data_IF_692813161230
#
_entry.id   IF_692813161230
#
_cell.length_a   1.000
_cell.length_b   1.000
_cell.length_c   1.000
_cell.angle_alpha   90.00
_cell.angle_beta   90.00
_cell.angle_gamma   90.00
#
_symmetry.space_group_name_H-M   'P 1'
#
loop_
_entity.id
_entity.type
_entity.pdbx_description
1 polymer ?
#
# COMPACT_ATOMS: atom_id res chain seq x y z
N UNK A 1 29.81 -58.09 -23.36
CA UNK A 1 29.12 -59.12 -24.06
C UNK A 1 27.14 -59.12 -24.07
N UNK A 2 26.91 -57.83 -24.95
CA UNK A 2 26.87 -57.53 -26.89
C UNK A 2 25.93 -56.82 -26.22
N UNK A 3 26.07 -55.02 -27.06
CA UNK A 3 26.82 -54.44 -28.06
C UNK A 3 25.44 -54.92 -29.15
N UNK A 4 24.07 -53.92 -28.94
CA UNK A 4 23.31 -53.37 -30.16
C UNK A 4 23.76 -51.91 -30.33
N UNK A 5 23.74 -51.29 -31.77
CA UNK A 5 24.39 -49.87 -31.55
C UNK A 5 23.42 -49.61 -32.93
N UNK A 6 23.45 -48.12 -33.11
CA UNK A 6 23.03 -47.53 -34.19
C UNK A 6 21.64 -47.39 -35.07
N UNK A 7 21.22 -46.39 -34.97
CA UNK A 7 20.88 -44.99 -36.09
C UNK A 7 20.59 -43.80 -35.35
N UNK A 8 21.61 -42.67 -36.32
CA UNK A 8 21.63 -41.55 -35.88
C UNK A 8 20.27 -40.67 -36.86
N UNK A 9 19.85 -40.06 -36.36
CA UNK A 9 19.00 -39.01 -37.19
C UNK A 9 19.50 -37.81 -36.24
N UNK A 10 20.40 -37.39 -36.98
CA UNK A 10 20.98 -35.72 -37.08
C UNK A 10 19.41 -34.76 -37.61
N UNK A 11 18.73 -34.20 -36.61
CA UNK A 11 17.85 -33.17 -37.08
C UNK A 11 18.72 -32.19 -36.34
N UNK A 12 19.52 -30.90 -37.42
CA UNK A 12 19.33 -29.58 -37.07
C UNK A 12 18.53 -29.15 -36.66
N UNK A 13 17.89 -28.74 -35.55
CA UNK A 13 17.17 -27.17 -35.20
C UNK A 13 17.54 -26.97 -33.69
N UNK A 14 18.40 -26.88 -33.01
CA UNK A 14 19.03 -26.21 -32.04
C UNK A 14 18.26 -25.07 -31.79
N UNK A 15 17.40 -24.86 -31.50
CA UNK A 15 16.38 -23.97 -30.66
C UNK A 15 17.35 -23.55 -29.79
N UNK A 16 17.91 -22.52 -29.66
CA UNK A 16 18.56 -22.45 -28.15
C UNK A 16 17.29 -21.73 -27.02
N UNK A 17 16.75 -23.07 -26.40
CA UNK A 17 16.46 -22.48 -25.29
C UNK A 17 16.83 -21.77 -24.40
N UNK A 18 16.82 -20.36 -24.45
CA UNK A 18 17.43 -19.15 -23.79
C UNK A 18 16.49 -19.20 -22.40
N UNK A 19 17.47 -19.61 -21.10
CA UNK A 19 17.52 -19.64 -19.91
C UNK A 19 17.09 -18.29 -19.24
N UNK A 20 15.95 -18.61 -17.98
CA UNK A 20 15.67 -16.79 -17.87
C UNK A 20 16.83 -16.20 -17.11
N UNK A 21 18.25 -17.29 -17.32
CA UNK A 21 19.47 -16.54 -16.12
C UNK A 21 19.88 -15.54 -17.29
N UNK A 22 19.86 -16.00 -19.25
CA UNK A 22 20.38 -15.67 -19.79
C UNK A 22 19.65 -14.29 -20.36
N UNK A 23 18.17 -14.22 -20.18
CA UNK A 23 17.00 -13.18 -20.24
C UNK A 23 17.65 -12.31 -19.48
N UNK A 24 17.29 -12.41 -18.36
CA UNK A 24 18.25 -11.30 -17.28
C UNK A 24 19.33 -10.82 -17.32
N UNK A 25 20.79 -11.64 -17.50
CA UNK A 25 21.79 -11.03 -17.95
C UNK A 25 21.64 -10.40 -19.11
N UNK A 26 21.47 -10.82 -20.76
CA UNK A 26 20.73 -9.64 -21.80
C UNK A 26 20.30 -8.55 -21.26
N UNK A 27 19.31 -8.43 -20.26
CA UNK A 27 18.58 -6.96 -20.02
C UNK A 27 19.41 -6.49 -18.50
N UNK A 28 20.22 -6.77 -18.18
CA UNK A 28 21.32 -6.49 -17.75
C UNK A 28 22.50 -5.44 -18.30
N UNK A 29 22.77 -6.17 -19.36
CA UNK A 29 23.74 -5.84 -20.45
C UNK A 29 23.05 -4.90 -21.05
N UNK A 30 22.37 -5.03 -21.47
CA UNK A 30 21.52 -3.71 -22.15
C UNK A 30 21.36 -2.36 -21.39
N UNK A 31 21.01 -2.35 -19.89
CA UNK A 31 21.10 -1.32 -19.41
C UNK A 31 22.03 -1.26 -19.01
N UNK A 32 23.51 -1.36 -19.08
CA UNK A 32 25.05 -1.31 -18.95
C UNK A 32 25.39 -0.46 -20.13
N UNK A 33 24.69 -0.90 -21.25
CA UNK A 33 24.86 -0.06 -22.53
C UNK A 33 24.25 1.42 -22.99
N UNK A 34 23.15 1.24 -22.56
CA UNK A 34 22.32 2.67 -22.31
C UNK A 34 22.95 3.67 -21.54
N UNK A 35 23.60 3.02 -20.34
CA UNK A 35 24.26 3.81 -19.48
C UNK A 35 25.45 4.51 -19.77
N UNK A 36 26.23 3.51 -20.79
CA UNK A 36 27.66 4.03 -21.39
C UNK A 36 27.37 4.85 -22.10
N UNK A 37 26.37 4.48 -23.73
CA UNK A 37 25.93 5.67 -24.49
C UNK A 37 25.70 6.83 -24.10
N UNK A 38 24.81 6.78 -22.83
CA UNK A 38 24.50 8.42 -22.17
C UNK A 38 25.72 9.19 -21.82
N UNK A 39 27.02 8.39 -21.41
CA UNK A 39 28.42 8.96 -21.32
C UNK A 39 28.91 9.47 -22.77
N UNK A 40 28.29 9.13 -23.39
CA UNK A 40 29.60 9.42 -24.64
C UNK A 40 28.73 10.51 -25.40
N UNK A 41 27.49 11.22 -25.56
CA UNK A 41 27.07 11.97 -26.37
C UNK A 41 26.22 13.26 -25.32
N UNK A 42 27.26 14.18 -25.25
CA UNK A 42 26.77 15.67 -24.95
C UNK A 42 25.74 15.90 -26.67
N UNK A 43 24.55 16.44 -26.05
CA UNK A 43 23.41 17.34 -26.64
C UNK A 43 22.49 16.84 -27.85
N UNK A 44 21.45 17.05 -27.87
CA UNK A 44 20.61 16.87 -29.31
C UNK A 44 20.26 16.15 -29.86
N UNK A 45 19.58 14.52 -29.00
CA UNK A 45 18.63 13.65 -29.60
C UNK A 45 17.63 13.11 -28.65
N UNK A 46 17.38 13.83 -27.49
CA UNK A 46 16.86 13.28 -26.24
C UNK A 46 15.48 12.42 -26.15
N UNK A 47 14.37 12.62 -26.74
CA UNK A 47 13.21 11.84 -28.03
C UNK A 47 13.11 10.94 -28.39
N UNK A 48 13.86 10.66 -29.33
CA UNK A 48 14.24 9.81 -30.09
C UNK A 48 14.27 8.50 -29.67
N UNK A 49 15.56 9.17 -28.43
CA UNK A 49 16.36 7.77 -28.04
C UNK A 49 15.58 7.00 -27.21
N UNK A 50 14.78 7.58 -26.20
CA UNK A 50 14.07 7.39 -25.26
C UNK A 50 12.36 6.11 -25.68
N UNK A 51 11.97 6.78 -26.86
CA UNK A 51 11.12 6.02 -27.47
C UNK A 51 11.80 4.68 -28.41
N UNK A 52 12.34 4.62 -28.57
CA UNK A 52 13.62 3.66 -29.24
C UNK A 52 13.85 2.59 -28.38
N UNK A 53 14.52 2.96 -27.09
CA UNK A 53 14.59 2.24 -26.08
C UNK A 53 13.30 1.66 -25.38
N UNK A 54 11.97 2.44 -25.37
CA UNK A 54 11.01 1.71 -24.56
C UNK A 54 10.17 0.54 -25.67
N UNK A 55 10.65 1.07 -27.45
CA UNK A 55 10.17 -0.36 -28.17
C UNK A 55 10.45 -1.13 -28.23
N UNK A 56 11.82 -1.03 -28.03
CA UNK A 56 12.82 -2.21 -27.87
C UNK A 56 12.72 -3.06 -26.36
N UNK A 57 12.20 -2.48 -25.92
CA UNK A 57 11.99 -3.47 -24.68
C UNK A 57 10.83 -4.00 -24.68
N UNK A 58 9.74 -3.50 -25.11
CA UNK A 58 8.50 -3.69 -25.45
C UNK A 58 8.82 -4.91 -26.38
N UNK A 59 9.54 -4.87 -27.44
CA UNK A 59 9.18 -6.15 -28.44
C UNK A 59 10.44 -7.16 -27.33
N UNK A 60 11.02 -6.97 -26.64
CA UNK A 60 12.16 -8.23 -26.13
C UNK A 60 10.99 -8.77 -25.04
N UNK A 61 10.31 -7.95 -24.19
CA UNK A 61 9.21 -8.53 -23.32
C UNK A 61 7.88 -9.81 -24.31
N UNK A 62 7.28 -9.08 -25.33
CA UNK A 62 6.39 -9.90 -26.08
C UNK A 62 7.58 -10.95 -26.77
N UNK A 63 8.79 -11.27 -27.52
CA UNK A 63 9.32 -12.28 -27.54
C UNK A 63 9.59 -13.42 -26.61
N UNK A 64 9.77 -13.14 -25.48
CA UNK A 64 10.14 -14.08 -24.29
C UNK A 64 8.74 -14.29 -23.65
N UNK A 65 7.66 -13.49 -23.99
CA UNK A 65 6.46 -14.12 -23.73
C UNK A 65 5.98 -15.15 -24.43
N UNK A 66 6.32 -15.28 -26.02
CA UNK A 66 6.10 -15.62 -27.34
C UNK A 66 6.67 -17.25 -27.04
N UNK A 67 7.36 -17.44 -26.52
CA UNK A 67 8.55 -19.03 -25.97
C UNK A 67 8.35 -19.36 -24.90
N UNK A 68 6.81 -19.52 -24.61
CA UNK A 68 6.67 -20.56 -23.01
C UNK A 68 5.33 -20.75 -23.53
N UNK A 69 5.34 -22.70 -23.24
CA UNK A 69 4.43 -23.38 -23.92
C UNK A 69 2.59 -23.21 -22.40
N UNK A 70 1.82 -23.23 -23.15
CA UNK A 70 0.72 -22.94 -22.57
C UNK A 70 -0.07 -23.14 -21.64
N UNK A 71 -0.98 -22.75 -21.06
CA UNK A 71 -2.20 -23.16 -19.99
C UNK A 71 -2.17 -22.27 -18.53
N UNK A 72 -0.66 -22.50 -18.19
CA UNK A 72 -0.71 -20.92 -16.75
C UNK A 72 -0.24 -19.43 -16.97
N UNK A 73 0.11 -19.74 -18.10
CA UNK A 73 0.88 -18.26 -18.41
C UNK A 73 0.26 -16.88 -19.23
N UNK A 74 -1.10 -17.56 -19.40
CA UNK A 74 -1.90 -16.27 -19.99
C UNK A 74 -2.11 -14.62 -18.34
N UNK A 75 -2.43 -15.53 -17.64
CA UNK A 75 -2.99 -14.77 -15.99
C UNK A 75 -1.05 -14.42 -15.95
N UNK A 76 -0.14 -14.88 -15.86
CA UNK A 76 1.01 -14.67 -15.54
C UNK A 76 1.74 -13.41 -16.35
N UNK A 77 1.57 -13.91 -17.92
CA UNK A 77 2.22 -13.05 -18.83
C UNK A 77 1.48 -11.26 -18.60
N UNK A 78 0.09 -11.55 -18.51
CA UNK A 78 -0.82 -10.42 -18.39
C UNK A 78 -0.45 -9.67 -17.21
N UNK A 79 -0.24 -10.11 -15.91
CA UNK A 79 0.57 -9.64 -14.81
C UNK A 79 1.19 -8.97 -14.65
N UNK A 80 2.82 -9.43 -15.99
CA UNK A 80 3.72 -8.75 -15.85
C UNK A 80 3.74 -7.78 -16.98
N UNK A 81 2.68 -7.60 -17.99
CA UNK A 81 2.83 -6.52 -18.81
C UNK A 81 1.94 -4.81 -17.97
N UNK A 82 0.92 -5.42 -17.10
CA UNK A 82 0.43 -4.44 -16.13
C UNK A 82 1.40 -4.14 -15.01
N UNK A 83 2.55 -4.79 -14.89
CA UNK A 83 3.11 -4.40 -13.80
C UNK A 83 4.05 -3.48 -14.94
N UNK A 84 4.60 -3.70 -15.23
CA UNK A 84 5.81 -2.75 -16.77
C UNK A 84 4.80 -1.48 -17.40
N UNK A 85 3.67 -1.64 -17.39
CA UNK A 85 2.77 -0.40 -17.65
C UNK A 85 2.88 0.52 -16.55
N UNK A 86 2.26 -0.12 -15.29
CA UNK A 86 2.31 0.52 -14.60
C UNK A 86 3.09 1.71 -13.90
N UNK A 87 4.67 0.40 -13.80
CA UNK A 87 6.12 1.33 -13.56
C UNK A 87 5.91 2.45 -14.43
N UNK A 88 6.29 2.17 -15.65
CA UNK A 88 5.90 3.35 -16.61
C UNK A 88 5.11 4.60 -16.11
N UNK A 89 3.84 4.54 -16.03
CA UNK A 89 2.81 5.85 -16.05
C UNK A 89 3.52 6.35 -14.29
N UNK A 90 3.70 5.16 -13.34
CA UNK A 90 4.24 5.86 -12.28
C UNK A 90 5.70 6.71 -12.24
N UNK A 91 6.98 6.60 -13.11
CA UNK A 91 7.75 7.08 -13.76
C UNK A 91 7.19 8.49 -14.32
N UNK A 92 6.84 8.14 -15.11
CA UNK A 92 5.97 9.84 -16.04
C UNK A 92 5.21 10.79 -14.46
N UNK A 93 4.22 10.17 -14.10
CA UNK A 93 3.54 10.74 -12.60
C UNK A 93 5.02 11.04 -12.19
N UNK A 94 5.73 10.92 -11.54
CA UNK A 94 6.95 11.49 -10.59
C UNK A 94 7.19 12.05 -11.29
N UNK A 95 8.04 12.40 -12.64
CA UNK A 95 8.68 12.95 -13.35
C UNK A 95 7.72 14.39 -13.53
N UNK A 96 6.37 14.75 -13.29
CA UNK A 96 5.72 15.58 -13.48
C UNK A 96 4.94 16.02 -12.04
N UNK A 97 4.90 15.26 -11.51
CA UNK A 97 4.31 15.95 -10.16
C UNK A 97 5.03 15.61 -8.82
N UNK A 98 6.05 15.07 -8.87
CA UNK A 98 7.39 15.32 -7.79
C UNK A 98 7.43 16.44 -6.86
N UNK A 99 7.43 16.71 -6.23
CA UNK A 99 6.84 18.26 -4.73
C UNK A 99 8.54 17.82 -3.86
N UNK A 100 8.60 16.60 -3.54
CA UNK A 100 10.16 16.13 -2.69
C UNK A 100 10.60 15.61 -3.05
N UNK A 101 12.18 15.80 -3.43
CA UNK A 101 13.28 14.48 -3.69
C UNK A 101 13.24 13.46 -2.78
N UNK A 102 13.75 12.39 -3.14
CA UNK A 102 14.04 11.07 -2.45
C UNK A 102 14.74 10.67 -1.60
N UNK A 103 15.40 12.37 -1.34
CA UNK A 103 16.52 12.61 -0.19
C UNK A 103 15.53 12.91 1.07
N UNK A 104 14.72 13.82 0.98
CA UNK A 104 13.87 14.67 1.91
C UNK A 104 12.84 13.89 2.48
N UNK A 105 12.14 12.74 0.95
CA UNK A 105 11.38 11.86 1.42
C UNK A 105 11.75 10.73 2.50
N UNK A 106 13.24 10.15 1.86
CA UNK A 106 14.06 9.54 3.19
C UNK A 106 14.07 10.34 4.67
N UNK A 107 14.45 11.08 4.54
CA UNK A 107 14.26 11.87 5.84
C UNK A 107 13.54 11.82 6.62
N UNK A 108 11.88 12.67 5.90
CA UNK A 108 10.62 11.77 6.64
C UNK A 108 10.02 10.86 7.31
N UNK A 109 10.62 9.66 6.42
CA UNK A 109 10.03 8.35 6.55
C UNK A 109 11.25 7.46 6.58
N UNK A 110 12.11 7.53 7.99
CA UNK A 110 13.70 7.07 8.06
C UNK A 110 13.06 5.52 8.16
N UNK A 111 12.55 5.18 8.99
CA UNK A 111 11.96 3.51 9.13
C UNK A 111 10.57 3.57 9.20
N UNK A 112 10.34 2.19 8.24
CA UNK A 112 8.51 1.58 8.59
C UNK A 112 8.33 0.77 9.51
N UNK A 113 9.42 0.68 10.68
CA UNK A 113 9.76 -0.51 11.30
C UNK A 113 9.61 0.20 13.05
N UNK A 114 10.07 1.65 12.89
CA UNK A 114 10.31 2.51 13.79
C UNK A 114 9.08 3.09 14.39
N UNK A 115 7.92 3.37 13.35
CA UNK A 115 6.64 4.60 13.56
C UNK A 115 5.70 3.80 14.27
N UNK A 116 4.80 4.00 15.40
CA UNK A 116 4.09 4.10 16.06
C UNK A 116 3.26 4.93 16.60
N UNK A 117 1.73 4.54 16.97
CA UNK A 117 0.98 5.44 17.98
C UNK A 117 1.01 5.59 19.53
N UNK A 118 1.56 6.99 19.15
CA UNK A 118 1.56 7.56 20.30
C UNK A 118 0.20 7.45 21.73
N UNK A 119 0.08 8.41 22.73
CA UNK A 119 -1.35 8.55 23.40
C UNK A 119 -2.01 9.30 23.16
N UNK A 120 -2.65 8.36 22.11
CA UNK A 120 -3.91 8.89 21.24
C UNK A 120 -4.43 7.69 20.58
N UNK A 121 -6.12 7.75 20.47
CA UNK A 121 -6.92 6.76 20.54
C UNK A 121 -7.70 6.80 18.70
N UNK A 122 -6.45 6.55 18.11
CA UNK A 122 -6.08 6.76 16.62
C UNK A 122 -5.56 5.62 15.76
N UNK A 123 -5.93 4.66 16.62
CA UNK A 123 -5.05 3.06 16.12
C UNK A 123 -5.41 2.69 14.96
N UNK A 124 -6.61 2.98 14.14
CA UNK A 124 -7.19 2.72 12.73
C UNK A 124 -6.48 3.38 11.64
N UNK A 125 -6.08 4.94 12.12
CA UNK A 125 -5.20 5.72 11.61
C UNK A 125 -3.67 5.24 11.24
N UNK A 126 -3.40 4.61 12.43
CA UNK A 126 -1.71 4.50 12.88
C UNK A 126 -2.01 2.96 11.38
N UNK A 127 -2.75 2.34 11.93
CA UNK A 127 -2.76 0.88 11.35
C UNK A 127 -3.02 0.97 9.73
N UNK A 128 -3.95 1.99 9.23
CA UNK A 128 -3.75 2.25 7.77
C UNK A 128 -2.45 2.79 7.24
N UNK A 129 -1.76 3.64 7.74
CA UNK A 129 -0.58 4.55 7.60
C UNK A 129 0.05 3.11 7.45
N UNK A 130 0.28 2.17 8.41
CA UNK A 130 1.33 1.40 8.62
C UNK A 130 1.04 0.01 6.93
N UNK A 131 -0.51 0.23 6.74
CA UNK A 131 -0.31 -1.23 6.01
C UNK A 131 -0.11 -0.47 4.14
N UNK A 132 -0.47 1.05 4.55
CA UNK A 132 -0.36 1.75 3.36
C UNK A 132 0.85 2.04 2.99
N UNK A 133 2.18 2.47 3.86
CA UNK A 133 3.42 2.39 3.63
C UNK A 133 4.08 1.02 3.18
N UNK A 134 3.48 -0.28 3.23
CA UNK A 134 3.86 -1.08 2.82
C UNK A 134 3.38 -1.66 1.05
N UNK A 135 2.47 -0.52 0.69
CA UNK A 135 2.18 -0.57 -0.64
C UNK A 135 3.21 -0.14 -1.66
N UNK A 136 3.66 -0.39 -2.94
CA UNK A 136 4.13 -0.14 -3.94
C UNK A 136 4.29 1.80 -4.47
N UNK A 137 2.87 2.46 -3.65
CA UNK A 137 2.47 3.03 -4.61
C UNK A 137 3.01 4.12 -3.20
N UNK A 138 3.36 4.18 -1.64
CA UNK A 138 3.33 4.87 -1.05
C UNK A 138 4.48 5.76 -1.11
N UNK A 139 5.88 5.66 -1.53
CA UNK A 139 6.60 6.38 -2.35
C UNK A 139 6.07 7.89 -3.00
N UNK A 140 5.84 7.53 -4.28
CA UNK A 140 4.69 8.09 -4.95
C UNK A 140 3.62 9.14 -4.36
N UNK A 141 3.20 8.35 -3.70
CA UNK A 141 1.61 9.02 -3.20
C UNK A 141 2.14 10.33 -2.17
N UNK A 142 3.12 9.95 -1.35
CA UNK A 142 4.20 10.93 -0.59
C UNK A 142 4.79 12.04 -1.49
N UNK A 143 5.81 11.74 -2.08
CA UNK A 143 6.57 12.22 -3.03
C UNK A 143 5.96 13.46 -3.79
N UNK A 144 4.57 13.13 -4.37
CA UNK A 144 3.57 14.22 -5.07
C UNK A 144 2.44 14.90 -4.27
N UNK A 145 2.45 14.12 -2.66
CA UNK A 145 1.65 15.12 -1.97
C UNK A 145 1.88 15.68 -1.17
N UNK A 146 2.93 15.53 -0.32
CA UNK A 146 4.01 16.81 0.21
C UNK A 146 4.67 17.93 -0.11
N UNK A 147 4.95 19.09 0.60
CA UNK A 147 5.73 19.63 -0.03
C UNK A 147 5.87 20.36 1.25
N UNK A 148 7.52 21.10 1.05
CA UNK A 148 8.21 21.74 2.06
C UNK A 148 8.30 23.68 1.35
N UNK A 149 8.33 24.62 2.12
CA UNK A 149 8.24 25.85 1.51
C UNK A 149 10.12 26.01 1.76
N UNK A 150 11.35 26.78 1.50
CA UNK A 150 11.84 27.21 1.74
C UNK A 150 12.31 27.55 2.94
N UNK A 151 11.33 28.21 3.76
CA UNK A 151 11.15 28.41 5.31
C UNK A 151 11.51 26.90 6.05
N UNK A 152 11.29 26.21 5.49
CA UNK A 152 10.64 24.84 5.98
C UNK A 152 8.99 24.43 6.79
N UNK A 153 8.48 25.05 6.28
CA UNK A 153 7.00 25.05 6.60
C UNK A 153 6.55 23.59 5.73
N UNK A 154 5.64 23.01 6.05
CA UNK A 154 5.19 21.81 5.36
C UNK A 154 4.01 21.93 4.86
N UNK A 155 3.17 21.66 3.51
CA UNK A 155 2.18 21.63 3.38
C UNK A 155 1.67 19.78 2.77
N UNK A 156 0.84 19.58 2.75
CA UNK A 156 0.41 17.92 2.15
C UNK A 156 -1.14 18.16 1.79
N UNK A 157 -1.31 17.79 0.76
CA UNK A 157 -2.48 17.85 -0.94
C UNK A 157 -3.15 16.20 -0.19
N UNK A 158 -4.46 16.46 0.24
CA UNK A 158 -5.64 15.61 0.34
C UNK A 158 -6.57 15.53 -0.89
N UNK A 159 -7.08 14.63 -1.77
CA UNK A 159 -6.77 12.78 -2.02
C UNK A 159 -4.54 12.97 -2.14
N UNK A 160 -3.93 12.06 -1.23
CA UNK A 160 -2.77 11.88 -1.56
C UNK A 160 -2.70 10.95 -3.06
N UNK A 161 -1.89 11.85 -3.51
CA UNK A 161 -1.10 11.62 -5.17
C UNK A 161 -2.02 12.56 -6.64
N UNK A 162 -2.84 13.24 -5.53
CA UNK A 162 -4.12 14.13 -6.26
C UNK A 162 -3.20 15.67 -6.59
N UNK A 163 -3.01 16.03 -7.82
CA UNK A 163 -1.77 17.28 -7.95
C UNK A 163 -2.98 18.65 -7.84
N UNK A 164 -4.00 18.48 -7.81
CA UNK A 164 -5.05 19.05 -7.58
C UNK A 164 -5.56 19.08 -6.52
N UNK A 165 -5.35 18.04 -5.68
CA UNK A 165 -6.34 18.32 -4.48
C UNK A 165 -5.92 19.28 -3.23
N UNK A 166 -6.66 19.04 -2.04
CA UNK A 166 -6.66 20.29 -0.93
C UNK A 166 -5.37 20.29 -0.84
N UNK A 167 -5.11 21.46 -0.36
CA UNK A 167 -3.27 21.73 0.18
C UNK A 167 -4.02 22.04 1.73
N UNK A 168 -2.98 21.53 2.87
CA UNK A 168 -3.33 22.08 4.33
C UNK A 168 -1.85 22.24 4.16
N UNK A 169 -1.60 23.31 5.07
CA UNK A 169 -0.56 24.01 5.56
C UNK A 169 -0.62 23.30 7.02
N UNK A 170 0.40 22.73 7.18
CA UNK A 170 1.08 22.74 8.87
C UNK A 170 2.51 23.39 8.90
N UNK A 171 2.13 23.86 10.12
CA UNK A 171 3.22 24.30 11.30
C UNK A 171 4.25 23.60 11.49
N UNK A 172 5.27 24.21 11.94
CA UNK A 172 6.69 22.85 12.91
C UNK A 172 5.61 22.74 14.34
N UNK A 173 4.51 24.21 15.20
CA UNK A 173 4.45 23.72 15.90
C UNK A 173 2.76 23.05 16.05
N UNK A 174 2.01 22.55 14.45
CA UNK A 174 0.87 21.90 14.43
C UNK A 174 1.90 20.41 14.62
N UNK A 175 2.95 20.34 13.81
CA UNK A 175 3.56 18.96 13.96
C UNK A 175 3.63 18.54 15.30
N UNK A 176 4.10 19.28 16.36
CA UNK A 176 4.37 19.20 18.22
C UNK A 176 2.83 18.37 18.75
N UNK A 177 1.91 18.82 18.05
CA UNK A 177 0.42 18.41 18.18
C UNK A 177 0.18 16.64 18.69
N UNK A 178 1.12 16.44 17.01
CA UNK A 178 0.87 14.65 16.32
C UNK A 178 1.61 13.77 17.63
N UNK A 179 0.81 12.83 18.10
CA UNK A 179 0.71 11.76 18.63
C UNK A 179 1.63 10.64 17.98
N UNK A 180 1.91 10.73 17.09
CA UNK A 180 2.66 9.71 15.86
C UNK A 180 3.60 9.81 17.08
N UNK A 181 4.68 8.21 17.08
CA UNK A 181 5.64 8.02 17.38
C UNK A 181 6.58 7.83 15.92
N UNK A 182 7.66 8.76 15.61
CA UNK A 182 8.67 8.34 13.65
C UNK A 182 8.77 9.98 13.24
N UNK A 183 8.93 9.26 12.19
CA UNK A 183 9.72 10.46 10.94
C UNK A 183 8.57 11.73 10.87
N UNK A 184 8.89 12.42 10.47
CA UNK A 184 7.86 14.22 10.32
C UNK A 184 7.17 13.73 9.68
N UNK A 185 7.45 13.26 8.48
CA UNK A 185 6.11 12.55 7.56
C UNK A 185 4.95 11.60 7.87
N UNK A 186 5.10 11.20 9.18
CA UNK A 186 3.91 10.26 9.61
C UNK A 186 3.20 10.96 10.50
N UNK A 187 3.76 12.37 10.84
CA UNK A 187 3.16 13.19 12.34
C UNK A 187 2.36 13.92 11.18
N UNK A 188 2.91 14.45 9.69
CA UNK A 188 2.14 15.32 8.82
C UNK A 188 1.08 14.46 8.58
N UNK A 189 0.70 13.13 7.97
CA UNK A 189 0.06 12.55 7.64
C UNK A 189 -1.30 12.44 8.44
N UNK A 190 -1.08 12.40 10.29
CA UNK A 190 -1.95 12.41 11.21
C UNK A 190 -2.51 13.71 11.34
N UNK A 191 -1.99 14.40 11.40
CA UNK A 191 -2.11 15.79 11.34
C UNK A 191 -2.86 16.60 9.85
N UNK A 192 -2.60 16.27 9.17
CA UNK A 192 -3.27 16.55 7.87
C UNK A 192 -4.89 15.45 7.75
N UNK A 193 -4.78 14.21 8.35
CA UNK A 193 -6.15 13.74 8.38
C UNK A 193 -6.90 14.13 9.63
N UNK A 194 -6.26 14.95 9.96
CA UNK A 194 -7.44 15.52 11.43
C UNK A 194 -7.62 16.88 10.46
N UNK A 195 -6.85 17.89 10.07
CA UNK A 195 -7.55 18.50 9.60
C UNK A 195 -8.26 18.86 8.60
N UNK A 196 -8.03 17.96 7.58
CA UNK A 196 -9.10 17.08 6.69
C UNK A 196 -10.35 17.31 7.55
N UNK A 197 -10.34 16.14 8.57
CA UNK A 197 -11.99 15.79 9.16
C UNK A 197 -12.78 17.10 9.91
N UNK A 198 -11.61 17.90 10.79
CA UNK A 198 -12.36 18.75 11.11
C UNK A 198 -12.89 20.04 10.61
N UNK A 199 -11.59 20.56 9.26
CA UNK A 199 -11.50 21.70 9.09
C UNK A 199 -12.17 21.92 7.96
N UNK A 200 -12.83 22.45 7.29
CA UNK A 200 -12.80 22.80 6.06
C UNK A 200 -12.55 24.32 5.33
N UNK A 201 -11.62 24.56 6.14
CA UNK A 201 -10.76 25.47 6.00
C UNK A 201 -8.77 25.15 6.45
N UNK A 202 -8.52 24.72 5.16
CA UNK A 202 -7.10 24.22 5.13
C UNK A 202 -6.07 24.95 5.78
N UNK A 203 -6.01 26.64 5.88
CA UNK A 203 -5.10 27.25 6.62
C UNK A 203 -5.60 27.44 7.53
N UNK A 204 -6.67 26.73 8.88
CA UNK A 204 -6.78 26.68 9.94
C UNK A 204 -5.65 25.85 10.59
N UNK A 205 -5.61 26.62 11.69
CA UNK A 205 -4.40 25.86 12.14
C UNK A 205 -5.07 24.80 13.37
N UNK A 206 -4.51 23.60 13.15
CA UNK A 206 -5.14 22.77 14.30
C UNK A 206 -4.63 22.78 16.26
N UNK A 207 -5.23 22.68 16.76
CA UNK A 207 -4.99 23.11 18.39
C UNK A 207 -5.20 21.52 19.07
N UNK A 208 -4.08 21.14 20.25
CA UNK A 208 -4.11 20.15 21.08
C UNK A 208 -5.57 19.78 21.24
N UNK A 209 -6.89 20.00 21.41
CA UNK A 209 -7.87 19.70 21.54
C UNK A 209 -8.40 19.14 20.26
N UNK A 210 -8.28 19.38 19.19
CA UNK A 210 -9.03 18.99 18.00
C UNK A 210 -7.97 17.33 17.79
N UNK A 211 -6.69 17.26 17.84
CA UNK A 211 -6.52 15.59 17.12
C UNK A 211 -6.71 14.97 18.14
N UNK A 212 -7.75 14.96 19.54
CA UNK A 212 -8.51 13.92 20.40
C UNK A 212 -9.71 13.66 19.56
N UNK A 213 -9.97 14.73 18.38
CA UNK A 213 -11.37 14.42 17.96
C UNK A 213 -11.23 13.13 16.62
N UNK A 214 -9.89 13.12 16.63
CA UNK A 214 -9.94 11.98 15.94
C UNK A 214 -9.79 10.63 16.47
N UNK A 215 -10.09 10.33 17.29
CA UNK A 215 -10.23 9.04 18.24
C UNK A 215 -10.88 8.83 17.74
N UNK A 216 -11.44 7.08 17.79
CA UNK A 216 -12.59 6.07 17.38
C UNK A 216 -12.90 5.78 15.95
N UNK A 217 -11.85 5.65 15.05
CA UNK A 217 -12.48 5.69 13.49
C UNK A 217 -11.93 4.44 12.85
N UNK A 218 -12.78 4.47 11.54
CA UNK A 218 -12.69 2.89 10.87
C UNK A 218 -11.24 2.99 9.79
N UNK A 219 -10.50 1.77 9.30
CA UNK A 219 -9.68 1.77 8.88
C UNK A 219 -9.56 2.02 7.36
N UNK A 220 -10.57 1.27 6.97
CA UNK A 220 -11.32 2.03 5.67
C UNK A 220 -11.19 3.29 5.24
N UNK A 221 -12.14 4.17 6.26
CA UNK A 221 -12.91 4.52 5.82
C UNK A 221 -11.62 6.06 6.05
N UNK A 222 -10.45 6.06 6.69
CA UNK A 222 -9.21 6.78 7.33
C UNK A 222 -8.74 6.25 5.73
N UNK A 223 -8.47 5.42 5.09
CA UNK A 223 -7.58 4.70 3.92
C UNK A 223 -8.60 5.56 2.93
N UNK A 224 -9.48 5.90 2.66
CA UNK A 224 -10.50 6.45 1.55
C UNK A 224 -10.74 7.84 1.90
N UNK A 225 -10.29 8.44 3.14
CA UNK A 225 -10.25 9.92 3.55
C UNK A 225 -8.64 10.01 2.97
N UNK A 226 -7.14 9.73 3.09
CA UNK A 226 -6.06 9.81 2.40
C UNK A 226 -6.29 9.48 0.96
N UNK A 227 -6.88 8.82 0.90
CA UNK A 227 -6.57 8.09 -0.79
C UNK A 227 -7.88 9.36 -2.26
N UNK A 228 -8.96 9.31 -1.61
CA UNK A 228 -9.88 9.69 -1.91
C UNK A 228 -11.19 7.86 -2.40
N UNK A 229 -12.13 8.33 -2.76
CA UNK A 229 -12.89 7.12 -3.18
C UNK A 229 -12.90 6.43 -4.44
N UNK A 230 -12.37 7.21 -4.94
CA UNK A 230 -12.20 6.90 -6.22
C UNK A 230 -10.66 5.91 -6.98
N UNK A 231 -9.88 6.23 -5.95
CA UNK A 231 -8.44 5.62 -6.32
C UNK A 231 -8.72 4.55 -5.30
N UNK A 232 -9.42 3.83 -4.70
CA UNK A 232 -9.42 3.03 -3.74
C UNK A 232 -10.52 1.44 -4.09
N UNK A 233 -10.52 0.59 -4.14
CA UNK A 233 -11.86 -0.54 -4.19
C UNK A 233 -11.73 -1.31 -2.44
N UNK A 234 -12.83 -0.91 -1.65
CA UNK A 234 -12.78 -1.48 -0.47
C UNK A 234 -13.62 -2.83 -0.31
N UNK A 235 -13.56 -3.99 0.31
CA UNK A 235 -14.03 -5.07 0.98
C UNK A 235 -14.00 -4.94 2.61
N UNK A 236 -15.08 -5.36 3.29
CA UNK A 236 -15.45 -5.50 4.25
C UNK A 236 -15.86 -6.34 4.88
N UNK A 237 -15.48 -7.15 5.48
CA UNK A 237 -16.16 -8.25 6.55
C UNK A 237 -16.03 -8.05 8.13
N UNK A 238 -17.11 -8.17 8.28
CA UNK A 238 -17.67 -7.83 9.64
C UNK A 238 -18.25 -9.11 10.39
N UNK A 239 -18.37 -9.40 11.66
CA UNK A 239 -19.09 -10.77 12.63
C UNK A 239 -20.30 -9.93 13.00
N UNK A 240 -21.34 -10.30 12.71
CA UNK A 240 -22.59 -9.64 12.60
C UNK A 240 -23.05 -9.44 13.98
N UNK A 241 -22.51 -10.55 14.89
CA UNK A 241 -22.99 -10.15 16.46
C UNK A 241 -21.76 -9.49 17.12
N UNK A 242 -22.30 -8.60 17.69
CA UNK A 242 -20.80 -7.71 18.76
C UNK A 242 -20.52 -8.85 19.54
N UNK A 243 -19.07 -8.98 19.69
CA UNK A 243 -18.28 -9.63 20.70
C UNK A 243 -17.91 -11.18 20.15
N UNK A 244 -18.30 -11.16 18.55
CA UNK A 244 -17.82 -12.59 17.81
C UNK A 244 -16.90 -12.22 16.90
N UNK A 245 -15.73 -13.45 16.83
CA UNK A 245 -14.45 -13.28 15.74
C UNK A 245 -15.15 -13.12 14.42
N UNK A 246 -13.95 -13.09 13.79
CA UNK A 246 -14.48 -13.54 12.15
C UNK A 246 -14.72 -14.95 11.90
N UNK A 247 -14.49 -15.72 13.06
CA UNK A 247 -14.82 -17.38 12.48
C UNK A 247 -16.40 -17.35 12.71
N UNK A 248 -17.02 -16.88 13.34
CA UNK A 248 -19.06 -16.86 13.17
C UNK A 248 -19.00 -16.63 11.36
N UNK A 249 -18.34 -16.05 10.94
CA UNK A 249 -18.65 -15.45 9.50
C UNK A 249 -19.07 -16.54 8.56
N UNK A 250 -19.77 -17.03 7.31
CA UNK A 250 -20.18 -17.85 6.79
C UNK A 250 -18.75 -18.41 5.51
N UNK A 251 -18.85 -19.77 5.51
CA UNK A 251 -17.79 -20.47 5.01
C UNK A 251 -17.33 -19.18 3.46
N UNK A 252 -18.64 -19.11 2.82
CA UNK A 252 -18.54 -18.03 1.48
C UNK A 252 -17.27 -16.92 1.69
N UNK A 253 -17.43 -15.88 2.89
CA UNK A 253 -17.12 -14.41 3.22
C UNK A 253 -15.58 -15.33 3.90
N UNK A 254 -15.34 -16.29 4.51
CA UNK A 254 -14.15 -16.84 4.98
C UNK A 254 -13.37 -17.09 3.64
N UNK A 255 -13.80 -17.63 2.52
CA UNK A 255 -13.60 -18.16 1.21
C UNK A 255 -12.68 -16.56 0.59
N UNK A 256 -13.73 -15.68 0.39
CA UNK A 256 -13.26 -14.16 0.06
C UNK A 256 -12.37 -13.23 0.99
N UNK A 257 -11.77 -13.78 1.64
CA UNK A 257 -10.80 -13.22 3.09
C UNK A 257 -9.92 -14.42 2.07
N UNK A 258 -9.61 -15.32 2.31
CA UNK A 258 -8.33 -16.13 2.17
C UNK A 258 -7.98 -15.69 0.62
N UNK A 259 -8.89 -15.44 -0.33
CA UNK A 259 -8.74 -15.06 -1.61
C UNK A 259 -7.98 -14.14 -1.94
N UNK A 260 -8.19 -12.84 -1.10
CA UNK A 260 -7.47 -11.39 -0.70
C UNK A 260 -6.34 -11.47 -0.03
N UNK A 261 -6.20 -12.33 0.86
CA UNK A 261 -4.81 -12.89 1.84
C UNK A 261 -3.42 -13.28 0.99
N UNK A 262 -4.37 -14.28 0.08
CA UNK A 262 -3.67 -14.84 -0.89
C UNK A 262 -3.23 -14.16 -2.35
N UNK A 263 -4.05 -13.36 -2.52
CA UNK A 263 -3.91 -11.99 -3.45
C UNK A 263 -2.63 -11.23 -2.80
N UNK A 264 -2.82 -10.74 -1.70
CA UNK A 264 -2.07 -10.11 -0.81
C UNK A 264 -0.44 -10.71 -0.62
N UNK A 265 -0.40 -11.72 -0.87
CA UNK A 265 1.20 -12.65 -0.57
C UNK A 265 1.38 -12.44 -2.39
N UNK A 266 0.79 -12.37 -3.44
CA UNK A 266 1.09 -12.72 -4.50
C UNK A 266 1.46 -11.04 -5.05
N UNK A 267 0.75 -10.13 -4.65
CA UNK A 267 0.53 -9.18 -5.45
C UNK A 267 1.47 -8.03 -4.33
N UNK A 268 2.98 -8.05 -4.04
CA UNK A 268 3.38 -7.70 -3.31
C UNK A 268 3.55 -5.92 -3.72
N UNK A 269 2.30 -5.23 -3.36
CA UNK A 269 2.61 -3.71 -2.93
C UNK A 269 1.58 -2.77 -3.60
N UNK A 270 0.14 -3.48 -3.92
CA UNK A 270 -0.84 -2.62 -4.19
C UNK A 270 -2.25 -2.64 -3.38
N UNK A 271 -1.82 -3.69 -2.24
CA UNK A 271 -3.16 -3.97 -1.04
C UNK A 271 -2.70 -3.86 0.12
N UNK A 272 -3.82 -2.93 1.04
CA UNK A 272 -4.14 -2.64 2.17
C UNK A 272 -4.57 -4.31 2.59
N UNK A 273 -4.49 -4.11 3.74
CA UNK A 273 -5.24 -4.89 4.74
C UNK A 273 -5.00 -4.62 6.07
N UNK A 274 -6.32 -4.00 7.11
CA UNK A 274 -6.07 -3.51 8.18
C UNK A 274 -7.14 -4.47 9.44
N UNK A 275 -7.44 -4.67 10.74
CA UNK A 275 -8.19 -6.08 11.54
C UNK A 275 -8.45 -4.84 12.80
N UNK A 276 -9.90 -5.20 12.89
CA UNK A 276 -10.26 -5.06 14.21
C UNK A 276 -10.61 -6.08 14.81
N UNK A 277 -9.69 -5.61 16.03
CA UNK A 277 -10.00 -6.94 17.35
C UNK A 277 -11.21 -6.84 17.51
N UNK A 278 -11.46 -7.54 18.71
CA UNK A 278 -12.41 -8.23 19.35
C UNK A 278 -13.73 -6.42 20.08
N UNK A 279 -14.90 -6.23 19.81
CA UNK A 279 -15.12 -5.41 20.79
C UNK A 279 -15.25 -5.49 22.19
N UNK A 280 -15.05 -5.94 22.99
CA UNK A 280 -15.59 -6.53 24.41
C UNK A 280 -14.59 -5.80 25.49
N UNK A 281 -14.77 -4.83 26.39
CA UNK A 281 -13.98 -3.77 26.91
C UNK A 281 -13.50 -1.94 26.31
N UNK A 282 -12.00 -1.78 26.59
CA UNK A 282 -11.45 -0.46 26.27
C UNK A 282 -9.83 -1.13 25.19
N UNK A 283 -9.31 0.04 24.56
CA UNK A 283 -8.22 -0.52 24.27
C UNK A 283 -7.05 -0.70 24.95
N UNK A 284 -7.16 -0.41 26.37
CA UNK A 284 -6.17 -0.96 27.29
C UNK A 284 -6.50 -2.51 27.69
N UNK A 285 -8.20 -2.72 27.34
CA UNK A 285 -8.15 -4.35 28.08
C UNK A 285 -7.63 -5.57 27.54
N UNK A 286 -7.35 -6.06 27.70
CA UNK A 286 -6.20 -7.44 26.54
C UNK A 286 -6.88 -8.71 26.49
N UNK A 287 -6.93 -9.52 25.87
CA UNK A 287 -7.46 -11.07 25.75
C UNK A 287 -6.16 -11.27 25.08
N UNK A 288 -6.46 -13.11 24.89
CA UNK A 288 -5.14 -14.01 24.73
C UNK A 288 -5.95 -15.15 23.46
N UNK A 289 -5.27 -15.70 22.46
CA UNK A 289 -5.51 -16.28 21.24
C UNK A 289 -3.74 -17.05 21.08
N UNK A 290 -4.18 -18.67 21.94
CA UNK A 290 -2.78 -19.24 21.76
C UNK A 290 -2.03 -18.24 22.53
N UNK A 291 -1.04 -18.54 22.31
CA UNK A 291 0.63 -17.19 23.01
C UNK A 291 0.28 -15.84 23.03
N UNK A 292 -0.45 -15.53 21.74
CA UNK A 292 -0.41 -14.11 21.50
C UNK A 292 -1.64 -13.32 22.07
N UNK A 293 -1.09 -12.00 22.34
CA UNK A 293 -1.98 -10.94 23.07
C UNK A 293 -2.66 -9.73 22.22
N UNK A 294 -3.85 -9.51 21.97
CA UNK A 294 -4.10 -8.36 21.70
C UNK A 294 -5.19 -7.50 22.47
N UNK A 295 -5.21 -6.26 22.21
CA UNK A 295 -6.07 -5.28 22.79
C UNK A 295 -7.31 -5.18 22.43
N UNK A 296 -8.31 -5.22 22.96
CA UNK A 296 -9.68 -4.86 22.46
C UNK A 296 -10.36 -3.50 21.77
N UNK A 297 -10.94 -3.76 21.17
CA UNK A 297 -10.95 -2.49 20.54
C UNK A 297 -10.29 -1.90 19.73
N UNK A 298 -8.82 -2.49 19.10
CA UNK A 298 -7.99 -1.56 18.94
C UNK A 298 -7.64 -2.54 17.08
N UNK A 299 -6.87 -0.85 16.99
CA UNK A 299 -7.12 -1.74 15.05
C UNK A 299 -5.56 -2.56 15.09
N UNK A 300 -5.34 -3.35 14.16
CA UNK A 300 -3.68 -3.94 14.00
C UNK A 300 -3.82 -4.08 12.00
N UNK A 301 -2.76 -3.97 11.51
CA UNK A 301 -1.92 -4.11 10.12
C UNK A 301 -1.67 -5.58 9.70
N UNK A 302 -2.10 -6.36 8.58
CA UNK A 302 -1.76 -7.04 8.09
C UNK A 302 -0.29 -7.06 7.31
N UNK A 303 0.84 -7.49 7.81
CA UNK A 303 2.12 -7.54 7.19
C UNK A 303 2.63 -8.34 6.24
N UNK A 304 2.48 -9.54 6.45
CA UNK A 304 2.61 -10.53 5.61
C UNK A 304 1.84 -11.93 5.91
N UNK A 305 2.00 -12.59 4.50
CA UNK A 305 1.32 -13.67 4.45
C UNK A 305 2.13 -14.93 4.19
N UNK A 306 2.54 -15.61 4.85
CA UNK A 306 3.17 -17.04 4.89
C UNK A 306 2.77 -18.30 4.39
N UNK A 307 3.18 -19.03 3.65
CA UNK A 307 2.72 -19.82 2.53
C UNK A 307 3.62 -21.42 3.09
N UNK A 308 2.58 -22.47 3.26
CA UNK A 308 3.60 -23.75 3.46
C UNK A 308 4.16 -24.49 2.05
N UNK A 309 5.02 -25.29 2.01
CA UNK A 309 5.37 -25.74 0.37
C UNK A 309 4.26 -26.48 -0.17
N UNK A 310 3.16 -26.56 0.24
CA UNK A 310 1.92 -26.48 -1.04
C UNK A 310 1.41 -25.39 -1.47
N UNK A 311 1.71 -24.35 -1.10
CA UNK A 311 0.84 -22.74 -1.64
C UNK A 311 0.13 -22.18 -0.58
N UNK A 312 -0.19 -23.14 0.34
CA UNK A 312 -1.60 -22.74 1.43
C UNK A 312 -0.93 -22.03 2.17
N UNK A 313 -1.80 -20.97 2.75
CA UNK A 313 -1.43 -20.10 3.42
C UNK A 313 -1.21 -20.93 5.09
N UNK A 314 0.18 -20.66 5.43
CA UNK A 314 0.11 -21.39 6.98
C UNK A 314 -0.08 -20.31 8.14
N UNK A 315 0.40 -19.21 7.87
CA UNK A 315 0.48 -17.97 8.59
C UNK A 315 0.46 -16.55 8.33
N UNK A 316 -0.24 -16.04 9.08
CA UNK A 316 -0.41 -14.01 8.53
C UNK A 316 0.23 -13.29 9.25
N UNK A 317 1.27 -12.62 9.30
CA UNK A 317 1.78 -11.75 10.03
C UNK A 317 1.13 -10.17 10.39
N UNK A 318 0.80 -10.09 11.77
CA UNK A 318 -0.09 -8.52 12.38
C UNK A 318 0.33 -7.90 13.05
N UNK A 319 0.70 -7.23 12.54
CA UNK A 319 1.16 -5.48 13.61
C UNK A 319 0.66 -4.49 14.20
N UNK A 320 0.79 -4.38 15.31
CA UNK A 320 0.10 -3.48 16.65
C UNK A 320 0.99 -2.19 16.02
N UNK A 321 -0.31 -1.22 15.99
CA UNK A 321 0.39 0.10 15.63
C UNK A 321 1.13 0.91 16.40
N UNK A 322 0.70 0.58 17.82
CA UNK A 322 1.65 1.06 19.47
C UNK A 322 3.21 1.06 18.57
N UNK A 323 3.15 -0.51 17.68
CA UNK A 323 4.29 -0.66 17.31
C UNK A 323 5.84 0.41 17.84
N UNK A 324 5.90 0.05 19.43
CA UNK A 324 7.37 -0.24 20.12
C UNK A 324 7.88 -1.36 20.61
N UNK A 325 8.99 -1.46 21.04
CA UNK A 325 9.70 -2.08 22.05
C UNK A 325 9.29 -2.12 23.61
N UNK A 326 8.62 -3.12 24.06
CA UNK A 326 7.79 -3.21 25.59
C UNK A 326 5.99 -3.73 25.07
N UNK A 327 5.54 -3.54 23.67
CA UNK A 327 4.16 -4.38 23.77
C UNK A 327 4.08 -5.61 24.34
N UNK A 328 3.62 -5.73 24.89
CA UNK A 328 3.15 -7.61 25.47
C UNK A 328 2.58 -8.25 24.23
N UNK A 329 3.51 -9.15 23.87
CA UNK A 329 2.89 -9.78 22.58
C UNK A 329 4.06 -9.94 21.60
N UNK A 330 4.88 -8.89 21.37
CA UNK A 330 5.57 -8.45 20.53
C UNK A 330 4.74 -7.19 19.26
N UNK A 331 5.41 -6.29 18.75
CA UNK A 331 5.29 -5.08 18.07
C UNK A 331 4.43 -6.31 16.75
N UNK A 332 4.94 -6.94 16.23
CA UNK A 332 4.00 -8.10 15.29
C UNK A 332 4.16 -9.36 15.86
N UNK A 333 2.90 -9.98 14.93
CA UNK A 333 2.59 -11.41 15.72
C UNK A 333 2.64 -12.39 14.72
N UNK A 334 3.04 -13.34 14.18
CA UNK A 334 2.72 -14.74 13.49
C UNK A 334 1.22 -15.63 13.70
N UNK A 335 0.77 -15.44 13.03
CA UNK A 335 -0.82 -16.38 13.41
C UNK A 335 -1.09 -17.50 12.47
N UNK A 336 -1.64 -18.67 12.93
CA UNK A 336 -1.78 -19.37 11.77
C UNK A 336 -3.12 -19.43 12.10
N UNK A 337 -3.87 -20.04 11.17
CA UNK A 337 -5.79 -19.48 10.35
C UNK A 337 -6.35 -19.50 11.61
N UNK A 338 -6.88 -20.60 12.34
CA UNK A 338 -7.39 -20.79 13.58
C UNK A 338 -7.23 -19.10 14.70
N UNK A 339 -5.89 -18.88 14.63
CA UNK A 339 -5.64 -17.69 15.39
C UNK A 339 -6.03 -16.89 14.94
N UNK A 340 -6.23 -16.69 13.78
CA UNK A 340 -6.10 -15.65 13.08
C UNK A 340 -7.87 -14.84 13.00
N UNK A 341 -8.58 -15.98 12.24
CA UNK A 341 -9.93 -16.19 12.60
C UNK A 341 -11.03 -15.99 14.36
N UNK A 342 -9.64 -16.59 15.01
CA UNK A 342 -10.19 -16.11 16.35
C UNK A 342 -9.53 -14.77 16.94
N UNK A 343 -8.77 -14.18 16.69
CA UNK A 343 -8.41 -12.86 17.24
C UNK A 343 -9.02 -11.53 17.00
N UNK A 344 -9.30 -11.80 15.21
CA UNK A 344 -10.52 -10.34 15.01
C UNK A 344 -11.93 -10.51 14.89
N UNK A 345 -12.72 -9.29 15.32
CA UNK A 345 -13.67 -9.02 14.76
C UNK A 345 -14.14 -8.17 13.00
N UNK A 346 -13.21 -7.90 12.74
CA UNK A 346 -13.47 -6.96 11.61
C UNK A 346 -12.35 -7.37 10.75
N UNK A 347 -12.22 -7.67 9.21
CA UNK A 347 -11.82 -7.95 8.22
C UNK A 347 -11.65 -6.42 7.32
N UNK A 348 -10.62 -5.54 7.24
CA UNK A 348 -11.23 -4.51 6.17
C UNK A 348 -9.95 -4.70 5.42
N UNK A 349 -9.74 -4.48 4.17
CA UNK A 349 -9.04 -4.37 2.65
C UNK A 349 -9.36 -3.41 1.69
N UNK A 350 -8.06 -2.80 0.69
CA UNK A 350 -8.73 -1.80 -0.20
C UNK A 350 -7.44 -2.08 -0.92
N UNK A 351 -7.77 -2.06 -1.86
CA UNK A 351 -6.94 -2.45 -3.38
C UNK A 351 -6.56 -1.00 -3.90
N UNK A 352 -5.64 -0.32 -3.88
CA UNK A 352 -5.43 1.51 -4.63
C UNK A 352 -5.05 0.67 -6.19
N UNK A 353 -6.05 1.42 -6.52
CA UNK A 353 -6.04 1.54 -8.36
C UNK A 353 -4.97 2.58 -8.68
N UNK A 354 -4.33 2.15 -10.20
CA UNK A 354 -3.36 2.92 -11.10
C UNK A 354 -4.09 4.11 -11.09
N UNK A 355 -5.79 4.31 -11.01
CA UNK A 355 -6.64 5.86 -11.77
C UNK A 355 -5.91 6.79 -10.91
N UNK A 356 -5.52 6.81 -9.86
CA UNK A 356 -4.23 8.06 -9.42
C UNK A 356 -3.37 8.36 -10.10
N UNK A 357 -2.92 7.71 -10.88
CA UNK A 357 -1.27 7.73 -11.96
C UNK A 357 -2.55 8.38 -13.09
N UNK A 358 -3.70 8.59 -13.77
CA UNK A 358 -4.23 8.59 -14.90
C UNK A 358 -5.11 10.28 -14.67
N UNK A 359 -4.35 10.87 -14.17
CA UNK A 359 -4.34 12.22 -14.30
C UNK A 359 -4.38 12.90 -15.83
N UNK A 360 -5.36 12.55 -16.38
CA UNK A 360 -5.61 13.81 -17.42
C UNK A 360 -5.46 15.11 -17.53
N UNK A 361 -5.02 15.65 -17.93
CA UNK A 361 -4.30 17.31 -17.80
C UNK A 361 -5.81 18.11 -18.25
N UNK A 362 -6.82 17.72 -17.17
CA UNK A 362 -7.89 18.95 -16.90
C UNK A 362 -8.08 19.89 -15.71
N UNK A 363 -8.30 21.26 -15.57
CA UNK A 363 -8.51 21.68 -14.48
C UNK A 363 -9.88 22.00 -14.34
N UNK A 364 -10.17 21.09 -14.81
CA UNK A 364 -11.92 21.77 -14.92
C UNK A 364 -12.44 20.59 -14.37
N UNK A 365 -12.34 19.32 -14.06
CA UNK A 365 -13.54 18.64 -13.48
C UNK A 365 -13.18 18.44 -12.09
N UNK A 366 -12.66 19.67 -11.41
CA UNK A 366 -13.22 19.56 -9.51
C UNK A 366 -14.07 20.62 -9.58
N UNK A 367 -15.08 21.36 -10.07
CA UNK A 367 -15.97 22.18 -10.12
C UNK A 367 -17.38 20.78 -9.94
N UNK A 368 -17.76 20.63 -8.79
CA UNK A 368 -19.28 19.94 -8.85
C UNK A 368 -18.96 18.27 -7.96
N UNK A 369 -18.73 18.64 -7.02
CA UNK A 369 -19.13 17.65 -5.60
C UNK A 369 -19.35 18.24 -4.86
N UNK A 370 -20.36 19.39 -4.59
CA UNK A 370 -20.70 20.29 -3.00
C UNK A 370 -21.70 19.71 -2.91
N UNK A 371 -22.20 18.52 -1.42
CA UNK A 371 -23.35 18.68 -0.76
C UNK A 371 -23.49 17.42 -0.92
N UNK A 372 -23.28 16.14 0.22
CA UNK A 372 -23.77 15.08 0.09
C UNK A 372 -23.37 14.68 2.10
N UNK A 373 -24.90 15.12 2.44
CA UNK A 373 -25.17 14.97 3.89
C UNK A 373 -24.40 13.81 4.54
N UNK A 374 -23.26 13.73 5.69
CA UNK A 374 -22.50 12.79 6.46
C UNK A 374 -23.79 12.36 7.04
N UNK A 375 -24.77 12.08 7.16
CA UNK A 375 -25.97 11.48 8.12
C UNK A 375 -25.37 11.14 9.55
N UNK A 376 -25.09 12.22 10.70
CA UNK A 376 -25.28 12.19 11.70
C UNK A 376 -26.46 11.15 12.55
N UNK A 377 -25.74 9.78 13.03
CA UNK A 377 -26.32 9.32 13.90
C UNK A 377 -26.56 10.04 15.34
N UNK A 378 -27.61 10.27 15.74
CA UNK A 378 -28.02 10.77 17.00
C UNK A 378 -28.49 9.40 18.10
N UNK A 379 -27.80 8.93 18.69
CA UNK A 379 -27.83 8.80 19.95
C UNK A 379 -29.31 8.91 20.31
N UNK A 380 -30.37 7.91 20.46
CA UNK A 380 -31.63 8.31 20.87
C UNK A 380 -31.54 7.46 22.29
N UNK A 381 -31.40 8.47 23.44
CA UNK A 381 -31.47 7.81 24.78
C UNK A 381 -32.38 8.94 25.55
N UNK A 382 -33.54 8.34 26.49
CA UNK A 382 -34.26 9.71 27.29
C UNK A 382 -35.27 10.19 26.49
N UNK A 383 -36.84 9.41 26.38
CA UNK A 383 -37.87 9.86 27.05
C UNK A 383 -38.42 8.75 27.68
#
# INVERSE_FOLDING_TARGET
>A
MEKIGYSSVESKDSEEILSLKEIREKLKNLKEDVLKKKVSKKEEEGKMGKQMVMGKVIKIAKEAAHNLKEGKKKANREKLLDSIESDSKESEYLKKYQKISYLEYGLMFPSLEEFGQGRLGDCYLISTIQSLARTRYFNTLMMTSIHVSKDGEYSITLPLGEPWGKRYNISREELKISAVKGGTGFKLLEVAFAKHLLHKDPGKKLKEEDIKKIEGGIPSEALQTLLGPKSITVAKYRAKQRGKSLLSLSEKNKLSMMKILEDFSQRKGNKYISLGSLPGGNDTKKYKIGAHTFYHRHAYSVTGVEKDVNGKISAIKVLNPRNHKGVEGGAEQTLNLSEFFNAFSLFDSGTITDTFLNHRTSKEETMVVDGGAMRRRRDKKYA
#
